data_IF_194255184118
#
_entry.id   IF_194255184118
#
_cell.length_a   1.000
_cell.length_b   1.000
_cell.length_c   1.000
_cell.angle_alpha   90.00
_cell.angle_beta   90.00
_cell.angle_gamma   90.00
#
_symmetry.space_group_name_H-M   'P 1'
#
loop_
_entity.id
_entity.type
_entity.pdbx_description
1 polymer ?
#
# COMPACT_ATOMS: atom_id res chain seq x y z
N UNK A 1 -18.17 -15.29 4.15
CA UNK A 1 -17.11 -13.85 4.49
C UNK A 1 -16.10 -14.47 5.48
N UNK A 2 -15.30 -13.75 5.07
CA UNK A 2 -13.70 -14.03 5.69
C UNK A 2 -13.29 -12.43 5.68
N UNK A 3 -13.20 -12.79 7.45
CA UNK A 3 -12.79 -11.33 7.97
C UNK A 3 -11.15 -11.30 8.09
N UNK A 4 -9.95 -9.80 7.99
CA UNK A 4 -9.18 -9.92 7.86
C UNK A 4 -8.53 -9.79 9.43
N UNK A 5 -8.95 -10.08 10.09
CA UNK A 5 -8.62 -10.01 11.94
C UNK A 5 -7.36 -9.55 11.86
N UNK A 6 -6.08 -10.33 11.50
CA UNK A 6 -5.06 -10.42 11.93
C UNK A 6 -4.31 -8.97 11.42
N UNK A 7 -4.57 -8.74 10.03
CA UNK A 7 -3.99 -7.44 9.70
C UNK A 7 -4.70 -6.52 10.54
N UNK A 8 -6.20 -5.97 11.00
CA UNK A 8 -6.51 -5.28 11.65
C UNK A 8 -5.97 -5.37 13.39
N UNK A 9 -5.54 -6.37 14.04
CA UNK A 9 -4.65 -6.56 15.16
C UNK A 9 -2.77 -5.91 14.90
N UNK A 10 -2.46 -6.43 13.53
CA UNK A 10 -1.33 -5.58 13.04
C UNK A 10 -1.61 -4.39 13.10
N UNK A 11 -2.54 -3.74 12.37
CA UNK A 11 -2.94 -2.15 11.92
C UNK A 11 -2.44 -1.12 13.51
N UNK A 12 -3.64 -2.32 15.03
CA UNK A 12 -4.24 -1.47 15.92
C UNK A 12 -2.66 -1.61 16.75
N UNK A 13 -1.49 -2.70 16.54
CA UNK A 13 -0.41 -2.93 17.15
C UNK A 13 0.46 -1.76 16.84
N UNK A 14 0.54 -1.41 15.54
CA UNK A 14 1.12 -0.72 14.34
C UNK A 14 0.80 0.96 15.28
N UNK A 15 0.06 1.24 15.79
CA UNK A 15 -0.71 2.31 16.49
C UNK A 15 -0.15 2.71 17.86
N UNK A 16 -0.22 1.88 18.86
CA UNK A 16 0.19 1.21 19.67
C UNK A 16 1.81 1.63 19.79
N UNK A 17 2.69 0.77 18.89
CA UNK A 17 3.91 1.20 18.85
C UNK A 17 4.17 2.91 18.42
N UNK A 18 3.63 3.03 17.72
CA UNK A 18 3.36 4.60 17.08
C UNK A 18 3.07 5.41 18.32
N UNK A 19 2.43 5.41 19.47
CA UNK A 19 2.55 6.36 20.81
C UNK A 19 3.57 6.02 20.97
N UNK A 20 4.72 5.38 21.43
CA UNK A 20 5.99 5.01 22.19
C UNK A 20 6.69 5.89 22.38
N UNK A 21 7.13 6.90 20.87
CA UNK A 21 8.09 7.84 21.16
C UNK A 21 7.66 9.00 22.21
N UNK A 22 6.29 9.31 22.33
CA UNK A 22 5.44 10.16 22.96
C UNK A 22 5.37 10.06 24.66
N UNK A 23 5.49 8.46 24.59
CA UNK A 23 5.43 7.70 26.15
C UNK A 23 6.67 8.37 26.67
N UNK A 24 7.76 7.90 25.99
CA UNK A 24 9.53 7.73 26.49
C UNK A 24 9.68 9.37 26.86
N UNK A 25 9.17 10.22 25.84
CA UNK A 25 9.26 11.92 25.70
C UNK A 25 8.43 12.42 27.18
N UNK A 26 7.43 12.02 27.60
CA UNK A 26 6.47 12.36 28.71
C UNK A 26 7.18 11.65 29.97
N UNK A 27 7.95 10.66 30.06
CA UNK A 27 8.82 9.48 30.90
C UNK A 27 10.12 10.46 31.01
N UNK A 28 10.57 11.51 30.25
CA UNK A 28 11.97 11.90 30.26
C UNK A 28 12.43 13.02 30.48
N UNK A 29 11.08 14.11 30.36
CA UNK A 29 11.31 15.62 29.58
C UNK A 29 11.46 16.47 30.86
N UNK A 30 11.48 15.91 31.90
CA UNK A 30 11.67 16.88 33.05
C UNK A 30 12.88 16.40 34.08
N UNK A 31 13.31 15.19 33.61
CA UNK A 31 15.09 14.61 34.78
C UNK A 31 15.43 16.10 34.43
N UNK A 32 16.28 16.09 35.54
CA UNK A 32 17.76 16.92 35.84
C UNK A 32 18.76 16.07 35.11
N UNK A 33 20.08 16.98 35.06
CA UNK A 33 21.12 16.62 34.49
C UNK A 33 21.36 15.04 35.54
N UNK A 34 22.41 13.75 35.02
CA UNK A 34 22.59 12.99 35.90
C UNK A 34 21.67 11.17 35.87
N UNK A 35 22.08 10.40 36.89
CA UNK A 35 21.20 9.56 36.39
C UNK A 35 20.33 9.49 37.25
N UNK A 36 19.02 9.11 37.09
CA UNK A 36 17.78 8.95 37.38
C UNK A 36 16.92 7.58 37.39
N UNK A 37 16.89 6.96 38.57
CA UNK A 37 15.43 6.17 38.81
C UNK A 37 14.92 5.56 37.47
N UNK A 38 14.07 6.36 37.71
CA UNK A 38 12.79 6.76 36.53
C UNK A 38 12.95 6.17 34.95
N UNK A 39 14.65 6.38 34.90
CA UNK A 39 14.98 5.25 33.35
C UNK A 39 14.94 4.25 33.28
N UNK A 40 14.74 3.03 34.61
CA UNK A 40 14.39 2.11 34.27
C UNK A 40 12.91 1.76 34.07
N UNK A 41 12.10 2.48 33.94
CA UNK A 41 10.23 2.63 33.47
C UNK A 41 10.48 2.52 31.87
N UNK A 42 12.26 3.06 31.17
CA UNK A 42 11.76 2.81 29.67
C UNK A 42 11.89 1.31 29.17
N UNK A 43 12.62 0.52 30.16
CA UNK A 43 12.52 -1.12 29.50
C UNK A 43 10.99 -1.75 29.43
N UNK A 44 10.71 -1.32 30.10
CA UNK A 44 8.95 -1.41 30.32
C UNK A 44 8.07 -0.98 29.38
N UNK A 45 8.30 -0.33 28.99
CA UNK A 45 7.92 0.59 27.09
C UNK A 45 8.75 -0.33 25.95
N UNK A 46 10.28 -0.02 26.09
CA UNK A 46 11.16 -0.39 24.61
C UNK A 46 10.75 -1.99 24.60
N UNK A 47 10.99 -2.74 25.60
CA UNK A 47 11.12 -4.11 25.29
C UNK A 47 9.79 -5.09 24.55
N UNK A 48 8.50 -4.17 25.35
CA UNK A 48 7.20 -5.32 24.74
C UNK A 48 7.35 -4.10 23.62
N UNK A 49 7.12 -3.36 22.89
CA UNK A 49 7.38 -3.00 21.39
C UNK A 49 8.32 -3.53 20.46
N UNK A 50 9.35 -3.73 20.92
CA UNK A 50 10.40 -4.61 19.89
C UNK A 50 9.88 -5.76 20.00
N UNK A 51 9.17 -6.85 21.25
CA UNK A 51 8.85 -8.02 21.28
C UNK A 51 7.50 -8.22 20.32
N UNK A 52 6.46 -6.90 20.19
CA UNK A 52 5.25 -6.58 19.57
C UNK A 52 5.71 -6.37 18.16
N UNK A 53 6.73 -5.80 17.52
CA UNK A 53 6.98 -5.11 16.56
C UNK A 53 7.49 -6.81 16.00
N UNK A 54 8.42 -7.61 16.45
CA UNK A 54 8.82 -8.79 15.78
C UNK A 54 7.82 -9.98 15.48
N UNK A 55 6.66 -9.95 16.41
CA UNK A 55 5.24 -10.86 16.39
C UNK A 55 4.60 -10.24 15.25
N UNK A 56 4.25 -8.69 14.76
CA UNK A 56 3.82 -8.29 13.42
C UNK A 56 4.21 -8.51 12.65
N UNK A 57 5.87 -8.77 12.63
CA UNK A 57 6.47 -9.55 11.35
C UNK A 57 6.14 -10.82 10.93
N UNK A 58 6.29 -11.39 12.00
CA UNK A 58 6.11 -12.62 11.99
C UNK A 58 4.76 -12.93 11.45
N UNK A 59 3.83 -12.93 11.58
CA UNK A 59 2.20 -12.51 11.37
C UNK A 59 2.49 -12.05 10.22
N UNK A 60 2.68 -11.30 9.99
CA UNK A 60 2.30 -10.30 8.40
C UNK A 60 3.23 -11.35 7.10
N UNK A 61 4.65 -11.64 7.54
CA UNK A 61 4.91 -12.88 6.55
C UNK A 61 4.11 -14.09 6.97
N UNK A 62 3.55 -14.71 7.98
CA UNK A 62 2.93 -15.81 7.47
C UNK A 62 1.48 -15.72 6.77
N UNK A 63 0.73 -14.31 7.04
CA UNK A 63 -0.70 -14.17 6.40
C UNK A 63 0.18 -13.75 4.59
N UNK A 64 0.68 -13.09 4.29
CA UNK A 64 1.19 -13.04 2.88
C UNK A 64 1.31 -14.40 2.36
N UNK A 65 2.14 -15.52 2.41
CA UNK A 65 2.33 -16.56 2.34
C UNK A 65 1.09 -16.95 1.74
N UNK A 66 -0.43 -16.75 2.13
CA UNK A 66 -1.84 -17.07 1.98
C UNK A 66 -2.59 -16.55 1.16
N UNK A 67 -2.14 -15.13 0.71
CA UNK A 67 -2.32 -14.68 -0.01
C UNK A 67 -2.97 -14.60 -1.44
N UNK A 68 -4.02 -15.29 -1.67
CA UNK A 68 -4.51 -15.01 -3.22
C UNK A 68 -4.99 -14.45 -4.34
N UNK A 69 -4.36 -13.76 -4.93
CA UNK A 69 -4.68 -13.13 -6.01
C UNK A 69 -5.91 -13.16 -6.57
N UNK A 70 -6.87 -12.81 -6.83
CA UNK A 70 -8.10 -13.22 -8.25
C UNK A 70 -7.34 -12.40 -9.45
N UNK A 71 -7.11 -12.82 -10.12
CA UNK A 71 -6.65 -12.38 -11.85
C UNK A 71 -7.57 -12.20 -12.77
N UNK A 72 -8.78 -13.12 -12.55
CA UNK A 72 -9.60 -12.55 -13.07
C UNK A 72 -10.99 -11.93 -12.38
N UNK A 73 -10.71 -11.09 -11.81
CA UNK A 73 -11.50 -10.31 -11.04
C UNK A 73 -12.11 -9.21 -12.01
N UNK A 74 -11.29 -8.37 -12.93
CA UNK A 74 -11.82 -7.75 -13.30
C UNK A 74 -12.58 -7.73 -14.41
N UNK A 75 -12.55 -8.85 -15.43
CA UNK A 75 -13.32 -9.35 -16.38
C UNK A 75 -14.77 -9.30 -15.62
N UNK A 76 -15.08 -9.44 -14.74
CA UNK A 76 -16.22 -8.83 -14.66
C UNK A 76 -16.79 -7.71 -14.90
N UNK A 77 -18.23 -7.76 -15.73
CA UNK A 77 -18.17 -6.17 -16.08
C UNK A 77 -19.01 -5.13 -15.39
N UNK A 78 -18.89 -5.62 -13.88
CA UNK A 78 -18.69 -3.89 -12.45
C UNK A 78 -17.63 -3.56 -13.04
N UNK A 79 -16.25 -3.89 -13.11
CA UNK A 79 -15.32 -3.37 -13.84
C UNK A 79 -14.79 -2.58 -14.72
N UNK A 80 -15.81 -2.53 -15.38
CA UNK A 80 -15.42 -2.10 -16.98
C UNK A 80 -15.21 -0.63 -16.65
N UNK A 81 -15.81 0.20 -16.24
CA UNK A 81 -15.48 1.71 -16.12
C UNK A 81 -13.74 2.00 -15.20
N UNK A 82 -13.23 0.99 -14.87
CA UNK A 82 -11.80 1.45 -14.08
C UNK A 82 -11.19 1.58 -15.61
N UNK A 83 -11.90 0.90 -16.48
CA UNK A 83 -10.85 1.18 -18.28
C UNK A 83 -11.31 2.60 -18.72
N UNK A 84 -11.91 3.52 -18.00
CA UNK A 84 -12.73 4.56 -18.70
C UNK A 84 -11.78 5.37 -19.22
N UNK A 85 -10.77 5.64 -18.29
CA UNK A 85 -8.98 6.65 -18.90
C UNK A 85 -8.61 5.87 -20.07
N UNK A 86 -8.18 4.97 -20.21
CA UNK A 86 -7.91 4.02 -21.53
C UNK A 86 -8.63 4.55 -23.07
N UNK A 87 -10.22 4.57 -22.82
CA UNK A 87 -10.96 5.07 -23.77
C UNK A 87 -10.69 6.73 -24.19
N UNK A 88 -10.49 7.35 -23.08
CA UNK A 88 -10.00 8.82 -23.05
C UNK A 88 -8.92 9.03 -23.86
N UNK A 89 -7.79 8.61 -23.20
CA UNK A 89 -6.94 8.46 -23.55
C UNK A 89 -6.36 8.30 -25.23
N UNK A 90 -7.15 7.20 -25.64
CA UNK A 90 -7.55 6.57 -26.94
C UNK A 90 -8.11 7.43 -27.70
N UNK A 91 -9.31 8.52 -27.65
CA UNK A 91 -10.16 9.46 -27.90
C UNK A 91 -8.66 10.82 -28.14
N UNK A 92 -7.69 10.87 -27.37
CA UNK A 92 -7.01 11.95 -27.33
C UNK A 92 -6.32 11.99 -28.50
N UNK A 93 -5.44 10.76 -28.48
CA UNK A 93 -4.54 10.59 -29.10
C UNK A 93 -5.04 10.13 -30.85
N UNK A 94 -6.08 9.82 -30.86
CA UNK A 94 -7.02 10.52 -32.08
C UNK A 94 -7.02 11.55 -32.37
N UNK A 95 -7.05 12.38 -31.62
CA UNK A 95 -6.87 13.89 -32.04
C UNK A 95 -8.03 14.73 -31.46
N UNK A 96 -8.72 14.27 -30.12
CA UNK A 96 -9.75 15.01 -29.83
C UNK A 96 -9.61 15.42 -28.75
N UNK A 97 -9.69 16.87 -28.46
CA UNK A 97 -9.57 17.00 -27.33
C UNK A 97 -9.66 17.12 -26.36
N UNK A 98 -8.78 16.78 -25.09
CA UNK A 98 -8.99 16.11 -23.73
C UNK A 98 -10.39 16.27 -23.13
N UNK A 99 -10.93 17.43 -22.63
CA UNK A 99 -12.16 17.79 -22.56
C UNK A 99 -13.08 17.46 -23.11
N UNK A 100 -13.10 17.12 -24.15
CA UNK A 100 -14.47 16.58 -25.24
C UNK A 100 -14.19 14.94 -25.09
N UNK A 101 -13.25 14.64 -25.22
CA UNK A 101 -12.77 12.75 -25.05
C UNK A 101 -13.58 12.74 -23.52
N UNK A 102 -12.93 13.26 -22.45
CA UNK A 102 -13.56 13.03 -21.14
C UNK A 102 -15.18 12.84 -20.82
N UNK A 103 -15.94 13.73 -21.82
CA UNK A 103 -17.40 14.14 -22.00
C UNK A 103 -17.77 12.79 -22.65
N UNK A 104 -17.51 12.83 -23.58
CA UNK A 104 -17.78 11.53 -25.07
C UNK A 104 -17.71 10.08 -23.80
N UNK A 105 -16.65 10.22 -23.00
CA UNK A 105 -16.49 8.72 -22.43
C UNK A 105 -17.38 8.78 -21.42
N UNK A 106 -17.67 10.20 -20.90
CA UNK A 106 -18.53 10.26 -19.40
C UNK A 106 -20.26 10.12 -20.10
N UNK A 107 -20.40 10.67 -21.25
CA UNK A 107 -22.07 10.51 -21.54
C UNK A 107 -22.18 8.99 -22.01
N UNK A 108 -21.08 8.08 -22.78
CA UNK A 108 -21.55 6.67 -23.07
C UNK A 108 -21.44 5.78 -21.49
N UNK A 109 -20.87 6.17 -20.37
CA UNK A 109 -20.88 5.34 -19.30
C UNK A 109 -22.72 5.26 -18.86
N UNK A 110 -23.09 7.25 -18.61
CA UNK A 110 -24.37 7.41 -18.36
C UNK A 110 -25.52 6.41 -19.05
N UNK A 111 -25.19 6.22 -20.74
CA UNK A 111 -26.07 5.90 -21.32
C UNK A 111 -25.64 4.00 -21.46
N UNK A 112 -25.10 3.80 -20.53
CA UNK A 112 -24.65 2.33 -20.73
C UNK A 112 -24.50 1.73 -22.26
N UNK A 113 -23.48 2.28 -22.84
CA UNK A 113 -23.38 2.20 -24.27
C UNK A 113 -21.89 1.94 -24.40
N UNK A 114 -21.37 2.28 -23.38
CA UNK A 114 -19.51 2.24 -22.71
C UNK A 114 -19.12 0.87 -22.89
N UNK A 115 -17.96 0.68 -23.70
CA UNK A 115 -17.47 -0.46 -24.31
C UNK A 115 -15.68 -0.42 -24.02
N UNK A 116 -15.25 -1.06 -22.62
CA UNK A 116 -14.13 -1.08 -21.64
C UNK A 116 -12.67 -1.39 -23.20
N UNK A 117 -11.85 -0.50 -23.39
CA UNK A 117 -10.67 -0.74 -24.13
C UNK A 117 -9.45 -1.55 -23.45
N UNK A 118 -9.40 -2.74 -23.14
CA UNK A 118 -8.73 -3.56 -22.66
C UNK A 118 -7.15 -3.83 -23.02
N UNK A 119 -7.09 -2.88 -24.16
CA UNK A 119 -5.76 -3.26 -24.48
C UNK A 119 -4.65 -1.85 -24.18
N UNK A 120 -4.12 -2.15 -22.66
CA UNK A 120 -3.18 -1.81 -22.13
C UNK A 120 -1.47 -1.09 -22.74
N UNK A 121 -1.23 -0.06 -23.05
CA UNK A 121 0.28 0.04 -23.84
C UNK A 121 0.59 1.39 -23.05
N UNK A 122 0.86 1.45 -21.63
CA UNK A 122 1.74 2.74 -21.19
C UNK A 122 3.17 2.63 -21.39
N UNK A 123 4.07 3.51 -21.65
CA UNK A 123 5.30 3.06 -21.39
C UNK A 123 5.67 3.56 -20.20
N UNK A 124 5.34 4.60 -19.31
CA UNK A 124 5.88 4.94 -17.42
C UNK A 124 5.97 3.92 -16.60
N UNK A 125 7.24 3.73 -16.26
CA UNK A 125 7.43 2.83 -15.29
C UNK A 125 6.67 2.92 -14.03
N UNK A 126 6.18 1.69 -13.53
CA UNK A 126 5.48 1.50 -12.72
C UNK A 126 4.18 1.70 -13.02
N UNK A 127 3.86 1.68 -14.26
CA UNK A 127 2.39 1.77 -14.93
C UNK A 127 2.10 0.10 -15.26
N UNK A 128 0.47 0.03 -15.16
CA UNK A 128 -0.03 -1.00 -15.88
C UNK A 128 0.85 -1.29 -17.18
N UNK A 129 1.38 -2.92 -17.72
CA UNK A 129 2.40 -3.18 -18.85
C UNK A 129 3.71 -2.80 -18.64
N UNK A 130 3.85 -2.01 -17.70
CA UNK A 130 5.67 -1.78 -16.92
C UNK A 130 5.53 -1.43 -15.89
N UNK A 131 5.54 -2.92 -14.72
CA UNK A 131 5.53 -2.75 -13.66
C UNK A 131 7.05 -2.62 -12.98
N UNK A 132 8.16 -2.83 -13.95
CA UNK A 132 9.23 -2.77 -13.81
C UNK A 132 9.59 -3.67 -12.33
N UNK A 133 8.97 -4.72 -12.11
CA UNK A 133 9.10 -5.95 -10.96
C UNK A 133 10.87 -6.26 -11.01
N UNK A 134 11.43 -6.06 -12.35
CA UNK A 134 12.82 -6.96 -12.50
C UNK A 134 13.38 -5.91 -11.67
N UNK A 135 13.31 -4.70 -11.66
CA UNK A 135 14.16 -3.22 -11.19
C UNK A 135 13.57 -3.08 -9.63
N UNK A 136 12.36 -3.67 -8.94
CA UNK A 136 12.31 -3.88 -7.60
C UNK A 136 12.93 -4.97 -7.26
N UNK A 137 12.84 -5.91 -7.83
CA UNK A 137 13.86 -7.24 -6.93
C UNK A 137 14.93 -6.89 -6.96
N UNK A 138 15.69 -6.35 -7.72
CA UNK A 138 17.22 -5.99 -8.55
C UNK A 138 17.46 -4.89 -6.90
N UNK A 139 16.85 -4.08 -6.85
CA UNK A 139 16.85 -2.95 -5.79
C UNK A 139 16.43 -3.37 -4.38
N UNK A 140 15.90 -4.77 -4.39
CA UNK A 140 15.74 -5.13 -3.21
C UNK A 140 16.49 -5.88 -2.86
N UNK A 141 17.55 -6.98 -3.36
CA UNK A 141 18.49 -8.20 -3.06
C UNK A 141 19.54 -6.71 -2.91
N UNK A 142 19.88 -5.82 -3.85
CA UNK A 142 20.65 -4.75 -3.65
C UNK A 142 21.11 -4.37 -2.05
N UNK A 143 19.91 -3.61 -1.54
CA UNK A 143 19.79 -3.71 -0.42
C UNK A 143 19.79 -4.71 0.57
N UNK A 144 19.17 -5.48 0.39
CA UNK A 144 19.71 -7.07 1.28
C UNK A 144 21.26 -7.55 1.64
N UNK A 145 21.67 -7.44 0.50
CA UNK A 145 23.39 -7.81 1.14
C UNK A 145 24.43 -7.13 0.91
N UNK A 146 23.63 -5.73 1.96
CA UNK A 146 24.49 -4.78 2.56
C UNK A 146 24.01 -5.19 4.00
N UNK A 147 23.19 -5.69 4.54
CA UNK A 147 23.15 -6.63 5.69
C UNK A 147 23.57 -7.79 6.41
N UNK A 148 24.16 -8.96 4.98
CA UNK A 148 24.66 -10.00 5.16
C UNK A 148 26.13 -9.59 4.89
#
# INVERSE_FOLDING_TARGET
KKNPDVFEIIRARCNKIQSLPNELIILLNNLPSGYHRDCQLTKESIFPAIKSIKECLVMMNFMLQHIEVKSDIVKNKLYDTMFSVENVNEQVLSGIPFRDAYKNVGLSIENNTFKPNYNINHSHEGSIGNLCNDLIEKAFYQVRDKFN
#
